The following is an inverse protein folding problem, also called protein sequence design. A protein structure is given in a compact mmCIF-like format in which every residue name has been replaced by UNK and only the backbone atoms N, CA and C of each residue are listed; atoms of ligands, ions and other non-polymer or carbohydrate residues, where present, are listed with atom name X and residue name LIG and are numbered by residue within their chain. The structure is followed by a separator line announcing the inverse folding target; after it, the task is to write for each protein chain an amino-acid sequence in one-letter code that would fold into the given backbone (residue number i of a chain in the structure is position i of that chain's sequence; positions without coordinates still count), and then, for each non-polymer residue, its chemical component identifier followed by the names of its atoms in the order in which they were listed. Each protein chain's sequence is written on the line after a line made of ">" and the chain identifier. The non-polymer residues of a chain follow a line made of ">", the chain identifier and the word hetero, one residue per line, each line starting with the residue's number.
data_IF_008568686699
#
_entry.id   IF_008568686699
#
_cell.length_a   1.000
_cell.length_b   1.000
_cell.length_c   1.000
_cell.angle_alpha   90.00
_cell.angle_beta   90.00
_cell.angle_gamma   90.00
#
_symmetry.space_group_name_H-M   'P 1'
#
loop_
_entity.id
_entity.type
_entity.pdbx_description
1 polymer ?
#
# COMPACT_ATOMS: atom_id res chain seq x y z
N UNK A 1 -19.58 9.42 64.78
CA UNK A 1 -19.30 9.57 63.52
C UNK A 1 -20.82 10.99 62.64
N UNK A 2 -20.23 11.82 62.37
CA UNK A 2 -21.28 12.49 61.33
C UNK A 2 -20.89 12.04 60.23
N UNK A 3 -21.89 11.70 59.26
CA UNK A 3 -22.13 11.35 57.70
C UNK A 3 -22.81 13.04 57.67
N UNK A 4 -21.91 12.92 56.54
CA UNK A 4 -21.66 14.30 56.00
C UNK A 4 -22.87 14.31 55.00
N UNK A 5 -23.73 14.86 55.34
CA UNK A 5 -25.13 15.02 54.04
C UNK A 5 -24.43 16.21 53.26
N UNK A 6 -24.11 15.53 52.24
CA UNK A 6 -23.85 17.24 51.18
C UNK A 6 -25.12 17.59 51.03
N UNK A 7 -25.15 19.00 50.54
CA UNK A 7 -25.94 19.92 49.95
C UNK A 7 -27.42 19.22 49.48
N UNK A 8 -28.80 19.06 49.79
CA UNK A 8 -29.68 18.26 49.02
C UNK A 8 -29.39 19.40 47.46
N UNK A 9 -29.52 18.71 45.90
CA UNK A 9 -29.76 19.47 45.19
C UNK A 9 -30.88 19.81 45.03
N UNK A 10 -30.86 21.44 44.99
CA UNK A 10 -32.07 22.27 44.51
C UNK A 10 -32.95 21.95 43.79
N UNK A 11 -34.13 21.98 43.39
CA UNK A 11 -35.11 21.32 42.24
C UNK A 11 -34.47 22.06 41.50
N UNK A 12 -33.77 23.18 40.89
CA UNK A 12 -33.42 24.63 40.12
C UNK A 12 -32.23 23.21 39.44
N UNK A 13 -31.72 22.97 40.35
CA UNK A 13 -30.28 22.15 40.35
C UNK A 13 -30.48 20.85 39.55
N UNK A 14 -31.45 20.24 39.82
CA UNK A 14 -31.98 18.85 39.16
C UNK A 14 -32.66 19.36 37.49
N UNK A 15 -33.02 20.26 37.95
CA UNK A 15 -33.73 20.62 36.52
C UNK A 15 -32.38 20.96 35.58
N UNK A 16 -31.55 21.77 36.12
CA UNK A 16 -30.32 22.34 35.00
C UNK A 16 -29.71 20.72 34.37
N UNK A 17 -29.42 20.06 35.46
CA UNK A 17 -28.78 19.01 35.26
C UNK A 17 -29.70 17.62 34.58
N UNK A 18 -30.78 18.03 34.48
CA UNK A 18 -31.88 16.99 33.29
C UNK A 18 -31.85 17.60 32.37
N UNK A 19 -31.42 19.17 32.21
CA UNK A 19 -31.79 19.84 30.88
C UNK A 19 -30.61 19.57 30.26
N UNK A 20 -29.28 19.51 30.81
CA UNK A 20 -27.92 19.44 30.82
C UNK A 20 -27.71 18.26 29.61
N UNK A 21 -28.34 16.90 30.58
CA UNK A 21 -28.33 15.65 29.90
C UNK A 21 -29.27 15.38 28.62
N UNK A 22 -30.21 16.01 28.75
CA UNK A 22 -31.24 15.73 27.16
C UNK A 22 -30.22 16.29 26.45
N UNK A 23 -30.00 17.76 26.26
CA UNK A 23 -28.90 18.93 25.46
C UNK A 23 -27.67 17.44 25.26
N UNK A 24 -26.93 16.92 26.28
CA UNK A 24 -25.68 16.32 25.69
C UNK A 24 -26.48 14.68 24.98
N UNK A 25 -27.10 14.16 25.11
CA UNK A 25 -27.83 12.89 24.54
C UNK A 25 -28.26 13.39 22.66
N UNK A 26 -29.25 14.96 22.47
CA UNK A 26 -28.79 15.36 21.25
C UNK A 26 -27.97 15.75 20.51
N UNK A 27 -26.60 16.31 21.50
CA UNK A 27 -25.70 16.61 20.58
C UNK A 27 -24.73 15.11 20.39
N UNK A 28 -25.01 13.91 21.00
CA UNK A 28 -24.92 13.09 20.72
C UNK A 28 -25.58 12.04 19.33
N UNK A 29 -26.67 12.23 19.55
CA UNK A 29 -27.21 11.67 18.25
C UNK A 29 -26.88 12.85 16.81
N UNK A 30 -26.83 14.04 17.05
CA UNK A 30 -26.51 14.60 15.98
C UNK A 30 -24.55 14.61 15.80
N UNK A 31 -24.11 14.25 16.62
CA UNK A 31 -22.64 13.81 16.36
C UNK A 31 -22.45 12.45 15.37
N UNK A 32 -23.01 11.52 16.09
CA UNK A 32 -23.57 10.25 15.12
C UNK A 32 -23.86 10.36 13.21
N UNK A 33 -25.30 11.07 13.29
CA UNK A 33 -25.96 11.34 12.09
C UNK A 33 -24.98 11.98 11.41
N UNK A 34 -23.88 13.04 11.98
CA UNK A 34 -22.78 13.50 11.40
C UNK A 34 -21.39 13.23 10.69
N UNK A 35 -20.89 12.17 11.72
CA UNK A 35 -19.79 11.06 11.20
C UNK A 35 -20.42 9.96 10.24
N UNK A 36 -21.38 9.78 9.97
CA UNK A 36 -22.15 8.89 8.98
C UNK A 36 -22.47 9.38 8.01
N UNK A 37 -22.43 11.08 7.50
CA UNK A 37 -22.74 11.63 6.71
C UNK A 37 -21.32 11.33 6.12
N UNK A 38 -20.32 11.91 6.36
CA UNK A 38 -19.37 12.42 6.41
C UNK A 38 -18.38 11.17 5.89
N UNK A 39 -18.68 9.59 6.55
CA UNK A 39 -18.03 8.88 6.22
C UNK A 39 -18.65 8.35 4.81
N UNK A 40 -20.18 8.99 4.63
CA UNK A 40 -20.48 8.76 3.05
C UNK A 40 -19.71 8.92 1.90
N UNK A 41 -19.65 10.23 2.29
CA UNK A 41 -19.13 11.85 1.25
C UNK A 41 -17.72 10.84 0.85
N UNK A 42 -16.37 10.96 2.42
CA UNK A 42 -15.49 10.49 1.87
C UNK A 42 -15.67 9.22 0.76
N UNK A 43 -16.36 8.09 0.82
CA UNK A 43 -16.37 7.10 -0.27
C UNK A 43 -16.86 7.19 -1.64
N UNK A 44 -17.76 8.17 -1.46
CA UNK A 44 -18.38 9.10 -2.90
C UNK A 44 -17.49 9.68 -3.72
N UNK A 45 -16.44 9.98 -2.85
CA UNK A 45 -15.76 11.14 -3.07
C UNK A 45 -14.11 10.17 -3.54
N UNK A 46 -14.07 8.97 -2.88
CA UNK A 46 -13.13 7.88 -3.25
C UNK A 46 -13.21 7.32 -4.64
N UNK A 47 -14.49 7.45 -5.36
CA UNK A 47 -15.45 6.73 -6.32
C UNK A 47 -15.39 7.77 -7.14
N UNK A 48 -15.51 8.67 -6.96
CA UNK A 48 -15.70 9.03 -8.41
C UNK A 48 -14.24 9.98 -8.62
N UNK A 49 -13.69 10.48 -7.89
CA UNK A 49 -12.18 10.38 -8.14
C UNK A 49 -11.35 9.39 -8.90
N UNK A 50 -11.82 8.32 -8.68
CA UNK A 50 -11.67 7.13 -9.38
C UNK A 50 -11.72 7.03 -10.93
N UNK A 51 -12.90 7.51 -11.09
CA UNK A 51 -14.11 7.32 -12.02
C UNK A 51 -13.45 8.40 -12.99
N UNK A 52 -12.96 9.19 -12.53
CA UNK A 52 -12.47 10.91 -13.00
C UNK A 52 -11.40 10.49 -13.45
N UNK A 53 -10.11 9.88 -12.88
CA UNK A 53 -8.90 9.72 -12.96
C UNK A 53 -8.59 8.82 -14.26
N UNK A 54 -9.41 8.07 -14.47
CA UNK A 54 -9.47 6.29 -15.46
C UNK A 54 -9.87 7.04 -16.57
N UNK A 55 -11.36 7.80 -16.05
CA UNK A 55 -12.16 9.14 -17.54
C UNK A 55 -10.87 9.73 -18.22
N UNK A 56 -10.02 11.20 -17.52
CA UNK A 56 -9.25 11.62 -18.18
C UNK A 56 -8.26 11.70 -18.66
N UNK A 57 -7.91 10.39 -17.99
CA UNK A 57 -6.17 9.43 -18.40
C UNK A 57 -6.42 8.82 -20.07
N UNK A 58 -7.95 8.52 -20.39
CA UNK A 58 -7.71 7.84 -21.59
C UNK A 58 -7.79 9.23 -22.74
N UNK A 59 -8.61 9.96 -22.15
CA UNK A 59 -8.67 12.03 -23.20
C UNK A 59 -7.30 12.24 -23.71
N UNK A 60 -6.40 11.96 -22.50
CA UNK A 60 -4.97 12.80 -22.92
C UNK A 60 -5.07 14.55 -23.00
N UNK A 61 -6.25 14.68 -23.46
CA UNK A 61 -6.72 16.50 -22.79
C UNK A 61 -6.12 17.16 -21.13
N UNK A 62 -5.47 16.07 -20.53
CA UNK A 62 -5.39 16.63 -19.23
C UNK A 62 -6.30 16.12 -18.23
N UNK A 63 -5.53 16.73 -16.91
CA UNK A 63 -6.70 16.67 -15.67
C UNK A 63 -6.30 17.32 -14.60
N UNK A 64 -7.05 17.38 -13.32
CA UNK A 64 -6.80 18.76 -12.47
C UNK A 64 -5.33 18.21 -12.04
N UNK A 65 -4.79 17.34 -11.72
CA UNK A 65 -3.68 16.36 -11.07
C UNK A 65 -2.47 16.71 -11.71
N UNK A 66 -2.44 16.64 -13.16
CA UNK A 66 -1.29 16.49 -14.15
C UNK A 66 -1.73 18.02 -15.25
N UNK A 67 -2.34 18.59 -14.95
CA UNK A 67 -2.55 20.28 -15.59
C UNK A 67 -2.99 19.41 -16.96
N UNK A 68 -3.51 20.69 -18.25
CA UNK A 68 -4.37 20.71 -19.37
C UNK A 68 -3.49 21.11 -20.27
N UNK A 69 -2.14 20.58 -20.42
CA UNK A 69 -1.11 21.38 -21.09
C UNK A 69 -1.56 19.79 -22.83
N UNK A 70 -1.71 19.00 -22.50
CA UNK A 70 -2.04 18.02 -23.62
C UNK A 70 -3.41 18.66 -24.30
N UNK A 71 -4.23 18.94 -23.87
CA UNK A 71 -5.70 19.38 -24.72
C UNK A 71 -5.55 20.07 -25.78
N UNK A 72 -4.89 21.26 -25.82
CA UNK A 72 -4.62 21.75 -27.52
C UNK A 72 -4.04 20.46 -28.61
N UNK A 73 -3.20 19.68 -27.82
CA UNK A 73 -2.63 18.48 -29.01
C UNK A 73 -3.40 17.43 -29.36
N UNK A 74 -4.51 17.28 -29.19
CA UNK A 74 -5.27 16.15 -29.30
C UNK A 74 -4.14 14.45 -29.53
N UNK A 75 -3.56 14.72 -28.83
CA UNK A 75 -2.88 13.53 -28.89
C UNK A 75 -3.53 12.32 -28.05
N UNK A 76 -3.51 11.05 -28.30
CA UNK A 76 -4.29 10.01 -27.51
C UNK A 76 -3.03 9.21 -26.71
N UNK A 77 -2.80 9.34 -25.59
CA UNK A 77 -2.17 8.54 -25.20
C UNK A 77 -2.03 7.24 -24.74
N UNK A 78 -1.97 5.95 -25.31
CA UNK A 78 -2.37 5.11 -25.15
C UNK A 78 -1.67 4.13 -24.22
N UNK A 79 -1.00 4.84 -23.32
CA UNK A 79 -0.65 4.47 -21.87
C UNK A 79 -1.76 3.93 -20.71
N UNK A 80 -2.15 2.71 -20.93
CA UNK A 80 -3.36 2.39 -19.07
C UNK A 80 -2.19 3.49 -17.97
N UNK A 81 -3.24 4.07 -18.05
CA UNK A 81 -3.23 4.70 -16.67
C UNK A 81 -3.30 3.85 -15.56
N UNK A 82 -2.28 4.07 -14.29
CA UNK A 82 -2.14 3.02 -13.03
C UNK A 82 -2.18 3.82 -12.06
N UNK A 83 -3.72 4.10 -11.35
CA UNK A 83 -4.26 4.76 -10.44
C UNK A 83 -3.27 4.46 -9.19
N UNK A 84 -2.81 6.08 -8.67
CA UNK A 84 -1.30 6.05 -7.72
C UNK A 84 -2.45 6.24 -7.00
N UNK A 85 -2.51 6.07 -5.44
CA UNK A 85 -2.99 6.68 -4.49
C UNK A 85 -2.28 7.86 -4.27
N UNK A 86 -1.31 8.91 -4.63
CA UNK A 86 -0.83 9.43 -4.74
C UNK A 86 -1.78 11.20 -5.39
N UNK A 87 -2.21 10.18 -6.38
CA UNK A 87 -3.22 11.16 -7.60
C UNK A 87 -4.72 11.26 -7.03
N UNK A 88 -5.27 11.01 -5.58
CA UNK A 88 -6.03 11.15 -5.07
C UNK A 88 -6.35 12.02 -3.92
N UNK A 89 -6.34 13.33 -4.36
CA UNK A 89 -5.85 14.62 -3.82
C UNK A 89 -7.09 15.29 -2.93
N UNK A 90 -8.21 14.63 -3.38
CA UNK A 90 -9.39 14.70 -2.87
C UNK A 90 -9.50 13.68 -1.53
N UNK A 91 -9.41 12.46 -1.77
CA UNK A 91 -9.08 11.49 -0.58
C UNK A 91 -8.58 11.80 0.31
N UNK A 92 -7.23 12.04 0.43
CA UNK A 92 -5.80 12.12 0.87
C UNK A 92 -6.10 13.18 1.76
N UNK A 93 -7.12 14.54 1.50
CA UNK A 93 -7.41 16.03 1.79
C UNK A 93 -8.11 15.33 3.35
N UNK A 94 -8.66 14.00 3.57
CA UNK A 94 -9.33 14.21 4.95
C UNK A 94 -8.14 12.83 5.60
N UNK A 95 -8.19 12.95 7.05
CA UNK A 95 -7.40 12.30 7.43
C UNK A 95 -8.41 10.89 7.89
N UNK A 96 -9.68 10.93 7.46
CA UNK A 96 -10.55 10.15 8.13
C UNK A 96 -11.50 9.18 6.93
N UNK A 97 -10.54 9.48 5.33
CA UNK A 97 -11.65 8.77 4.35
C UNK A 97 -10.87 7.11 4.43
N UNK A 98 -9.75 6.43 4.82
CA UNK A 98 -9.37 4.88 4.74
C UNK A 98 -10.42 4.62 6.02
N UNK A 99 -10.73 5.16 6.78
CA UNK A 99 -11.52 4.17 7.97
C UNK A 99 -12.83 4.84 7.15
N UNK A 100 -13.76 5.55 6.58
CA UNK A 100 -14.67 5.82 6.09
C UNK A 100 -14.65 4.54 4.90
N UNK A 101 -14.14 4.32 4.18
CA UNK A 101 -14.27 3.17 3.05
C UNK A 101 -13.79 1.60 3.93
N UNK A 102 -12.83 1.26 5.08
CA UNK A 102 -13.52 0.41 5.74
C UNK A 102 -14.93 0.29 6.48
N UNK A 103 -15.35 1.18 7.07
CA UNK A 103 -17.22 1.03 7.61
C UNK A 103 -17.85 1.10 6.47
N UNK A 104 -17.56 1.24 5.11
CA UNK A 104 -18.74 1.31 4.27
C UNK A 104 -18.12 -0.48 3.47
N UNK A 105 -16.90 -0.89 3.32
CA UNK A 105 -16.47 -2.05 2.83
C UNK A 105 -16.78 -3.48 3.63
N UNK A 106 -16.97 -3.11 5.19
CA UNK A 106 -17.53 -4.08 5.94
C UNK A 106 -19.14 -4.34 5.57
N UNK A 107 -19.66 -3.66 4.80
CA UNK A 107 -21.02 -3.90 4.58
C UNK A 107 -21.68 -4.67 3.37
N UNK A 108 -20.55 -5.11 2.77
CA UNK A 108 -20.90 -6.24 1.10
C UNK A 108 -20.28 -7.58 1.34
N UNK A 109 -18.92 -7.52 1.84
CA UNK A 109 -19.07 -9.21 1.94
C UNK A 109 -19.04 -9.66 3.56
N UNK A 110 -20.23 -9.53 4.20
CA UNK A 110 -20.24 -9.65 5.60
C UNK A 110 -21.35 -10.69 5.50
N UNK A 111 -22.04 -10.86 4.69
CA UNK A 111 -23.57 -11.51 4.38
C UNK A 111 -23.24 -13.23 4.66
N UNK A 112 -22.18 -13.96 5.20
CA UNK A 112 -21.95 -15.06 4.53
C UNK A 112 -21.45 -16.16 5.80
N UNK A 113 -20.78 -15.17 6.80
CA UNK A 113 -20.63 -15.79 8.48
C UNK A 113 -21.50 -15.12 9.26
N UNK A 114 -22.44 -15.32 9.98
CA UNK A 114 -23.15 -14.81 10.71
C UNK A 114 -23.38 -15.43 11.98
N UNK A 115 -22.11 -16.30 12.64
CA UNK A 115 -22.04 -17.49 13.85
C UNK A 115 -21.00 -17.02 14.56
N UNK A 116 -20.29 -15.86 14.69
CA UNK A 116 -19.00 -15.87 15.50
C UNK A 116 -19.27 -14.36 16.41
N UNK A 117 -19.92 -13.56 16.41
CA UNK A 117 -19.98 -12.36 16.99
C UNK A 117 -20.56 -12.62 19.14
N UNK A 118 -19.27 -13.23 19.41
CA UNK A 118 -18.90 -12.90 20.64
C UNK A 118 -18.83 -11.35 21.34
N UNK A 119 -19.63 -11.04 22.15
CA UNK A 119 -19.57 -9.62 22.98
C UNK A 119 -18.59 -8.98 23.42
N UNK A 120 -17.84 -8.02 23.12
CA UNK A 120 -16.62 -7.41 23.55
C UNK A 120 -17.41 -6.79 25.09
N UNK A 121 -16.90 -7.36 26.38
CA UNK A 121 -16.76 -6.97 27.51
C UNK A 121 -16.35 -5.62 27.85
N UNK A 122 -16.43 -4.61 28.27
CA UNK A 122 -15.58 -4.18 28.39
C UNK A 122 -14.35 -4.48 29.75
N UNK A 123 -12.97 -4.21 29.32
CA UNK A 123 -12.15 -5.10 30.41
C UNK A 123 -10.55 -4.69 29.54
N UNK A 124 -9.97 -4.38 29.81
CA UNK A 124 -8.55 -4.03 30.02
C UNK A 124 -7.42 -4.48 28.60
N UNK A 125 -7.34 -3.46 28.22
CA UNK A 125 -5.84 -3.48 26.85
C UNK A 125 -4.72 -4.44 27.00
N UNK A 126 -4.63 -5.60 26.52
CA UNK A 126 -3.15 -6.06 27.05
C UNK A 126 -3.40 -6.00 24.70
N UNK A 127 -2.14 -6.01 24.20
CA UNK A 127 -1.73 -6.31 22.77
C UNK A 127 -1.68 -7.22 22.74
N UNK A 128 -2.25 -8.33 21.90
CA UNK A 128 -2.13 -8.99 21.04
C UNK A 128 -1.21 -9.11 20.14
N UNK A 129 -0.02 -9.42 19.89
CA UNK A 129 0.20 -9.51 18.72
C UNK A 129 0.29 -10.22 18.01
N UNK A 130 -0.46 -10.21 16.48
CA UNK A 130 -0.39 -11.15 16.08
C UNK A 130 0.82 -12.27 15.33
N UNK A 131 1.40 -13.67 14.96
CA UNK A 131 2.25 -14.70 15.12
C UNK A 131 2.81 -14.40 13.84
N UNK A 132 4.21 -13.85 13.75
CA UNK A 132 4.88 -13.46 12.74
C UNK A 132 4.75 -14.68 11.58
N UNK A 133 4.30 -13.86 10.74
CA UNK A 133 4.47 -14.92 9.35
C UNK A 133 5.82 -15.94 9.32
N UNK A 134 6.00 -16.85 9.08
CA UNK A 134 6.99 -18.28 8.91
C UNK A 134 7.60 -17.93 7.55
N UNK A 135 9.12 -17.32 7.49
CA UNK A 135 9.57 -18.07 6.26
C UNK A 135 9.07 -18.55 5.36
N UNK A 136 9.02 -18.65 4.11
CA UNK A 136 8.57 -20.44 3.54
C UNK A 136 10.09 -20.83 3.43
N UNK A 137 10.18 -21.97 4.73
CA UNK A 137 11.28 -22.86 4.68
C UNK A 137 11.38 -23.65 3.24
N UNK A 138 12.82 -23.35 2.57
CA UNK A 138 12.97 -24.02 1.61
C UNK A 138 13.25 -25.98 1.60
N UNK A 139 12.56 -26.41 1.05
CA UNK A 139 12.72 -27.85 1.25
C UNK A 139 14.31 -28.48 0.94
N UNK A 140 14.10 -29.41 1.65
CA UNK A 140 16.23 -29.99 1.71
C UNK A 140 16.69 -29.71 0.45
N UNK A 141 16.05 -30.45 -0.55
CA UNK A 141 16.35 -30.43 -2.60
C UNK A 141 16.32 -28.99 -2.64
N UNK A 142 15.45 -27.82 -2.32
CA UNK A 142 16.14 -27.11 -2.54
C UNK A 142 17.08 -25.95 -2.14
N UNK A 143 17.51 -26.32 -0.68
CA UNK A 143 18.71 -25.83 -0.57
C UNK A 143 20.10 -26.51 -1.09
N UNK A 144 20.10 -27.72 -1.39
CA UNK A 144 20.84 -28.60 -2.19
C UNK A 144 21.02 -28.18 -3.29
N UNK A 145 20.09 -28.30 -4.33
CA UNK A 145 20.14 -27.03 -5.95
C UNK A 145 21.06 -25.62 -5.72
N UNK A 146 20.43 -25.00 -4.57
CA UNK A 146 21.20 -23.55 -4.45
C UNK A 146 22.43 -23.92 -3.89
N UNK A 147 22.85 -24.75 -3.53
CA UNK A 147 24.44 -24.87 -2.51
C UNK A 147 24.94 -25.58 -3.92
N UNK A 148 24.54 -26.30 -4.70
CA UNK A 148 25.10 -26.54 -5.86
C UNK A 148 25.78 -25.68 -7.10
N UNK A 149 24.41 -24.55 -7.26
CA UNK A 149 24.43 -24.08 -8.15
C UNK A 149 25.57 -22.83 -7.59
N UNK A 150 25.43 -22.43 -6.60
CA UNK A 150 26.68 -21.47 -6.33
C UNK A 150 28.13 -22.30 -6.07
N UNK A 151 28.58 -23.19 -6.24
CA UNK A 151 29.57 -24.06 -6.00
C UNK A 151 30.03 -23.83 -7.43
N UNK A 152 29.01 -23.99 -8.73
CA UNK A 152 29.44 -24.20 -9.99
C UNK A 152 29.52 -22.66 -10.37
N UNK A 153 28.83 -21.72 -10.15
CA UNK A 153 29.80 -20.38 -9.95
C UNK A 153 30.79 -20.16 -9.23
N UNK A 154 31.19 -20.59 -8.20
CA UNK A 154 32.44 -20.29 -7.51
C UNK A 154 33.50 -21.07 -8.23
N UNK A 155 33.39 -22.26 -8.74
CA UNK A 155 34.30 -22.45 -9.66
C UNK A 155 34.57 -22.12 -11.01
N UNK A 156 33.76 -21.76 -11.78
CA UNK A 156 33.55 -20.38 -13.03
C UNK A 156 34.26 -19.48 -12.54
N UNK A 157 33.80 -18.96 -11.81
CA UNK A 157 34.45 -17.53 -11.33
C UNK A 157 36.10 -17.85 -11.01
N UNK A 158 36.74 -18.90 -10.48
CA UNK A 158 37.82 -19.42 -9.94
C UNK A 158 38.81 -19.61 -11.33
N UNK A 159 38.19 -20.20 -11.88
CA UNK A 159 38.32 -20.46 -13.80
C UNK A 159 38.79 -19.29 -14.69
N UNK A 160 38.23 -18.81 -14.70
CA UNK A 160 38.02 -16.98 -15.04
C UNK A 160 39.32 -16.51 -14.24
N UNK A 161 39.77 -16.44 -13.78
CA UNK A 161 40.93 -15.72 -12.20
C UNK A 161 42.28 -16.29 -13.16
N UNK A 162 42.17 -17.62 -13.12
CA UNK A 162 43.39 -18.00 -13.69
C UNK A 162 44.03 -18.08 -15.29
N UNK A 163 43.05 -17.60 -15.89
CA UNK A 163 43.52 -16.83 -17.19
C UNK A 163 43.57 -15.43 -17.48
N UNK A 164 43.56 -14.86 -16.35
CA UNK A 164 44.14 -13.32 -16.20
C UNK A 164 45.70 -13.20 -15.60
N UNK A 165 46.50 -14.30 -15.90
CA UNK A 165 47.62 -14.03 -15.11
C UNK A 165 48.85 -14.20 -16.24
N UNK A 166 49.16 -13.46 -17.25
CA UNK A 166 50.35 -12.77 -18.31
C UNK A 166 50.04 -11.93 -18.59
N UNK A 167 50.86 -10.55 -18.55
CA UNK A 167 51.44 -9.30 -19.28
C UNK A 167 51.16 -8.46 -18.52
N UNK A 168 51.51 -7.65 -17.07
CA UNK A 168 53.09 -7.15 -17.52
C UNK A 168 52.73 -5.49 -18.75
N UNK A 169 53.46 -5.02 -18.29
CA UNK A 169 53.50 -3.38 -18.81
C UNK A 169 53.69 -3.04 -20.23
N UNK A 170 52.55 -1.91 -20.73
CA UNK A 170 53.44 -0.90 -21.19
C UNK A 170 52.68 -0.14 -21.41
N UNK A 171 52.69 1.13 -22.04
CA UNK A 171 52.22 2.93 -21.89
C UNK A 171 51.40 3.16 -23.23
N UNK A 172 50.45 3.92 -23.34
CA UNK A 172 50.27 5.07 -24.29
C UNK A 172 49.03 4.60 -25.11
N UNK A 173 48.09 6.12 -24.30
CA UNK A 173 46.77 7.17 -25.15
C UNK A 173 47.32 6.72 -26.53
N UNK A 174 46.20 5.99 -27.50
CA UNK A 174 45.82 6.47 -28.75
C UNK A 174 44.62 6.17 -29.27
N UNK A 175 43.73 6.94 -29.94
CA UNK A 175 42.37 6.58 -30.53
C UNK A 175 43.14 5.84 -31.95
N UNK A 176 41.45 5.08 -32.37
CA UNK A 176 41.08 5.06 -33.40
C UNK A 176 40.31 3.66 -33.59
N UNK A 177 39.13 3.87 -34.72
CA UNK A 177 38.48 2.92 -34.54
C UNK A 177 38.75 1.75 -35.01
N UNK A 178 37.58 0.72 -34.72
CA UNK A 178 37.50 -0.43 -35.64
C UNK A 178 37.51 -1.92 -34.98
N UNK A 179 36.12 -1.91 -34.25
CA UNK A 179 35.63 -3.59 -33.69
C UNK A 179 34.88 -4.50 -34.59
N UNK A 180 35.09 -5.28 -35.10
CA UNK A 180 34.78 -5.99 -36.24
C UNK A 180 33.92 -7.33 -34.99
N UNK A 181 32.94 -7.90 -35.32
CA UNK A 181 32.18 -9.03 -34.40
C UNK A 181 32.97 -10.47 -34.71
N UNK A 182 32.77 -11.10 -33.81
CA UNK A 182 33.82 -12.72 -34.01
C UNK A 182 32.65 -13.43 -34.52
N UNK A 183 32.90 -14.22 -35.48
CA UNK A 183 32.70 -15.13 -36.07
C UNK A 183 32.90 -16.74 -35.37
N UNK A 184 31.85 -17.36 -35.21
CA UNK A 184 31.90 -18.27 -34.54
C UNK A 184 32.87 -19.64 -35.19
N UNK A 185 34.10 -20.10 -35.00
CA UNK A 185 34.36 -21.52 -36.52
C UNK A 185 33.68 -22.66 -35.21
N UNK A 186 33.44 -23.35 -36.24
CA UNK A 186 33.10 -24.69 -35.64
C UNK A 186 34.41 -25.75 -36.08
N UNK A 187 34.40 -26.68 -34.77
CA UNK A 187 35.34 -27.47 -34.73
C UNK A 187 35.01 -28.39 -35.57
N UNK A 188 35.98 -29.21 -36.78
CA UNK A 188 35.56 -30.62 -37.07
C UNK A 188 36.38 -31.44 -35.79
N UNK A 189 35.61 -32.69 -35.62
CA UNK A 189 35.95 -34.15 -35.17
C UNK A 189 36.28 -34.68 -36.15
N UNK A 190 37.13 -35.23 -35.86
CA UNK A 190 37.22 -36.68 -36.50
C UNK A 190 38.06 -37.59 -35.83
N UNK A 191 37.37 -38.95 -35.84
CA UNK A 191 38.01 -40.14 -35.70
C UNK A 191 37.21 -40.71 -33.45
N UNK A 192 36.15 -41.65 -34.24
CA UNK A 192 36.54 -43.03 -34.13
C UNK A 192 34.88 -44.08 -34.55
#
# INVERSE_FOLDING_TARGET
>A
MAATEGPIPTAEEKNRIMAAKKELIQALVKRRALDKQLAQIEVQIHALEGQYLVETSAHSGGNIIHGFEGYLKNQVTKKRYELSDADRLFSTSSLTYQRSLELSGEGEESAANLDDFKQPTSGLTTVVLPPAPRAPELTAAQLKKNRDREYQRKKRAAASRRSVGTVSDDEGSATTAGGRRPIKRVRVADDD
#
